data_IF_417421280472
#
_entry.id   IF_417421280472
#
_cell.length_a   1.000
_cell.length_b   1.000
_cell.length_c   1.000
_cell.angle_alpha   90.00
_cell.angle_beta   90.00
_cell.angle_gamma   90.00
#
_symmetry.space_group_name_H-M   'P 1'
#
loop_
_entity.id
_entity.type
_entity.pdbx_description
1 polymer ?
#
# COMPACT_ATOMS: atom_id res chain seq x y z
N UNK A 1 1.91 -19.60 -1.33
CA UNK A 1 2.18 -18.77 -0.23
C UNK A 1 2.35 -18.98 0.79
N UNK A 2 3.28 -18.44 1.42
CA UNK A 2 3.91 -18.89 2.84
C UNK A 2 3.35 -18.34 3.93
N UNK A 3 2.91 -18.61 5.06
CA UNK A 3 2.02 -18.44 6.24
C UNK A 3 3.06 -18.65 7.57
N UNK A 4 3.92 -19.47 7.39
CA UNK A 4 4.38 -20.21 8.25
C UNK A 4 5.91 -19.98 8.62
N UNK A 5 6.69 -20.54 9.41
CA UNK A 5 8.44 -20.51 9.54
C UNK A 5 9.02 -19.75 8.61
N UNK A 6 8.68 -17.97 8.46
CA UNK A 6 9.27 -16.83 8.15
C UNK A 6 10.29 -16.24 8.86
N UNK A 7 11.47 -16.28 8.12
CA UNK A 7 12.65 -15.96 8.38
C UNK A 7 13.33 -15.02 8.04
N UNK A 8 13.90 -13.81 8.68
CA UNK A 8 13.92 -12.82 7.92
C UNK A 8 15.44 -12.91 7.09
N UNK A 9 15.55 -12.13 6.07
CA UNK A 9 16.97 -12.29 5.38
C UNK A 9 17.67 -10.94 5.53
N UNK A 10 18.87 -11.25 5.58
CA UNK A 10 19.74 -10.73 5.88
C UNK A 10 20.40 -9.94 4.33
N UNK A 11 20.84 -8.99 4.47
CA UNK A 11 21.59 -8.58 3.25
C UNK A 11 23.01 -9.26 2.93
N UNK A 12 22.91 -10.17 1.83
CA UNK A 12 24.08 -10.39 1.67
C UNK A 12 25.28 -9.46 1.37
N UNK A 13 27.02 -9.93 2.04
CA UNK A 13 27.73 -9.07 2.15
C UNK A 13 28.35 -8.43 0.73
N UNK A 14 28.21 -8.78 -0.25
CA UNK A 14 28.93 -8.74 -1.43
C UNK A 14 27.92 -7.42 -1.78
N UNK A 15 26.71 -7.51 -1.19
CA UNK A 15 25.53 -6.75 -2.40
C UNK A 15 25.37 -5.30 -1.17
N UNK A 16 25.91 -4.90 0.21
CA UNK A 16 26.28 -4.15 1.05
C UNK A 16 27.40 -3.61 0.80
N UNK A 17 28.39 -4.10 0.71
CA UNK A 17 29.96 -3.69 0.62
C UNK A 17 29.82 -3.19 -1.14
N UNK A 18 28.90 -3.17 -2.08
CA UNK A 18 29.12 -2.78 -3.59
C UNK A 18 27.94 -2.10 -4.39
N UNK A 19 26.62 -2.12 -3.45
CA UNK A 19 26.47 -1.45 -3.96
C UNK A 19 25.28 0.13 -3.65
N UNK A 20 25.08 1.34 -4.01
CA UNK A 20 24.56 2.20 -3.43
C UNK A 20 23.57 2.31 -3.36
N UNK A 21 22.56 2.52 -1.98
CA UNK A 21 21.19 2.91 -2.15
C UNK A 21 20.58 4.21 -2.14
N UNK A 22 19.73 4.57 -3.39
CA UNK A 22 19.11 5.61 -2.91
C UNK A 22 17.61 5.72 -2.44
N UNK A 23 17.87 6.16 -1.16
CA UNK A 23 16.56 6.44 -0.59
C UNK A 23 15.86 7.50 -0.84
N UNK A 24 14.52 7.63 -2.09
CA UNK A 24 13.70 8.78 -2.05
C UNK A 24 12.25 8.90 -1.09
N UNK A 25 12.14 9.91 -0.69
CA UNK A 25 11.10 10.21 0.26
C UNK A 25 10.96 11.68 0.52
N UNK A 26 9.36 12.27 0.55
CA UNK A 26 9.76 13.53 0.66
C UNK A 26 10.12 14.30 2.26
N UNK A 27 10.23 13.40 3.07
CA UNK A 27 10.66 13.75 3.92
C UNK A 27 12.00 13.40 5.01
N UNK A 28 12.82 12.58 3.40
CA UNK A 28 14.28 12.03 3.42
C UNK A 28 15.18 12.31 4.94
N UNK A 29 14.95 14.13 4.39
CA UNK A 29 16.28 15.11 5.33
C UNK A 29 15.40 15.19 6.72
N UNK A 30 14.27 15.52 7.36
CA UNK A 30 13.98 15.59 7.82
C UNK A 30 14.53 15.22 9.24
N UNK A 31 14.77 15.35 10.36
CA UNK A 31 15.06 15.32 11.98
C UNK A 31 14.26 15.85 12.82
N UNK A 32 13.36 16.54 12.78
CA UNK A 32 12.25 16.75 13.85
C UNK A 32 11.25 16.33 14.12
N UNK A 33 10.39 16.20 15.05
CA UNK A 33 9.32 15.26 15.52
C UNK A 33 7.94 15.24 14.35
N UNK A 34 6.95 15.66 14.72
CA UNK A 34 5.97 15.75 13.57
C UNK A 34 6.03 17.27 12.62
N UNK A 35 5.70 16.76 11.52
CA UNK A 35 5.37 17.70 10.55
C UNK A 35 4.49 18.67 10.35
N UNK A 36 4.38 19.76 10.64
CA UNK A 36 3.64 20.76 10.69
C UNK A 36 2.25 20.67 10.21
N UNK A 37 2.79 20.02 8.35
CA UNK A 37 1.61 19.97 7.27
C UNK A 37 1.27 18.95 6.91
N UNK A 38 2.43 17.53 7.08
CA UNK A 38 2.51 15.98 7.01
C UNK A 38 2.21 14.90 8.22
N UNK A 39 1.87 15.65 9.53
CA UNK A 39 2.13 15.26 10.32
C UNK A 39 3.18 14.27 11.07
N UNK A 40 2.81 12.23 10.98
CA UNK A 40 3.41 11.27 11.45
C UNK A 40 4.56 10.75 10.06
N UNK A 41 4.08 11.30 8.93
CA UNK A 41 5.10 11.09 7.74
C UNK A 41 6.49 11.53 7.31
N UNK A 42 6.68 12.65 8.65
CA UNK A 42 8.05 13.06 8.16
C UNK A 42 8.80 12.07 9.59
N UNK A 43 8.10 11.39 10.78
CA UNK A 43 9.12 10.72 11.58
C UNK A 43 8.98 9.14 11.02
N UNK A 44 7.92 8.83 10.05
CA UNK A 44 8.30 7.73 9.04
C UNK A 44 9.13 7.42 8.51
N UNK A 45 9.53 8.61 7.70
CA UNK A 45 10.53 9.05 6.79
C UNK A 45 12.13 8.46 7.75
N UNK A 46 12.04 9.51 8.87
CA UNK A 46 13.42 9.68 9.19
C UNK A 46 13.42 7.90 9.67
N UNK A 47 12.72 7.11 10.30
CA UNK A 47 13.03 6.14 10.86
C UNK A 47 13.33 4.77 9.68
N UNK A 48 12.75 5.07 8.61
CA UNK A 48 13.19 4.41 7.32
C UNK A 48 14.37 4.95 7.25
N UNK A 49 14.70 6.15 6.73
CA UNK A 49 16.51 6.35 6.91
C UNK A 49 17.40 5.91 7.43
N UNK A 50 16.88 5.69 9.27
CA UNK A 50 17.81 5.78 10.05
C UNK A 50 17.89 3.64 9.85
N UNK A 51 16.61 3.39 9.93
CA UNK A 51 16.96 1.56 9.91
C UNK A 51 17.81 1.47 8.64
N UNK A 52 17.31 2.07 6.97
CA UNK A 52 18.39 1.90 6.26
C UNK A 52 20.14 1.93 6.42
N UNK A 53 19.98 3.17 7.40
CA UNK A 53 21.85 3.49 7.77
C UNK A 53 21.99 2.61 8.71
N UNK A 54 21.27 1.80 9.30
CA UNK A 54 21.23 0.97 9.77
C UNK A 54 21.90 -0.41 9.38
N UNK A 55 21.26 -0.60 8.16
CA UNK A 55 21.45 -1.60 7.10
C UNK A 55 23.13 -2.16 6.68
N UNK A 56 23.92 -1.31 6.45
CA UNK A 56 25.35 -0.83 6.46
C UNK A 56 25.96 -0.54 4.96
N UNK A 57 24.51 -0.39 4.10
CA UNK A 57 24.98 -0.03 2.75
C UNK A 57 25.13 1.83 2.65
N UNK A 58 25.96 1.58 1.62
CA UNK A 58 26.20 3.03 1.17
C UNK A 58 24.74 3.87 1.08
N UNK A 59 24.09 4.94 1.67
CA UNK A 59 23.16 5.36 1.85
C UNK A 59 23.13 6.84 0.63
N UNK A 60 22.56 7.14 -0.64
CA UNK A 60 21.98 8.66 -0.86
C UNK A 60 20.60 8.53 -0.70
N UNK A 61 20.45 10.08 -0.22
CA UNK A 61 19.50 10.23 -0.07
C UNK A 61 18.64 11.50 -0.87
N UNK A 62 17.49 11.67 -1.38
CA UNK A 62 16.62 12.90 -1.48
C UNK A 62 15.41 12.55 -1.27
N UNK A 63 14.51 13.77 -2.06
CA UNK A 63 13.39 14.38 -1.22
C UNK A 63 12.55 14.48 -2.82
N UNK A 64 12.97 14.69 -3.92
CA UNK A 64 12.29 15.35 -4.53
C UNK A 64 12.86 14.02 -6.32
N UNK A 65 11.56 14.65 -7.12
CA UNK A 65 11.82 13.57 -8.08
C UNK A 65 13.05 13.99 -9.31
N UNK A 66 13.10 15.13 -8.79
CA UNK A 66 14.49 15.62 -9.47
C UNK A 66 15.94 14.77 -9.53
N UNK A 67 15.79 14.14 -8.49
CA UNK A 67 17.06 13.60 -8.55
C UNK A 67 17.40 12.16 -9.26
N UNK A 68 16.17 12.07 -10.06
CA UNK A 68 15.91 10.88 -11.19
C UNK A 68 15.78 11.33 -12.45
N UNK A 69 15.90 12.74 -12.61
CA UNK A 69 15.61 13.60 -13.86
C UNK A 69 16.64 12.89 -15.01
N UNK A 70 17.69 13.25 -14.72
CA UNK A 70 19.01 12.49 -14.97
C UNK A 70 19.42 11.08 -14.29
N UNK A 71 20.69 10.47 -14.65
CA UNK A 71 20.84 8.92 -14.03
C UNK A 71 21.39 9.34 -12.73
N UNK A 72 20.99 9.00 -11.88
CA UNK A 72 21.66 9.39 -10.59
C UNK A 72 22.77 8.65 -10.20
N UNK A 73 24.11 8.05 -9.44
CA UNK A 73 25.76 7.65 -8.88
C UNK A 73 24.60 7.09 -7.75
N UNK A 74 23.50 5.75 -8.31
CA UNK A 74 23.00 5.15 -7.30
C UNK A 74 23.06 3.55 -8.09
N UNK A 75 22.86 2.57 -7.55
CA UNK A 75 22.83 1.26 -8.29
C UNK A 75 21.38 0.33 -7.78
N UNK A 76 20.78 0.83 -6.78
CA UNK A 76 19.30 0.56 -6.75
C UNK A 76 18.84 1.66 -5.84
N UNK A 77 17.13 1.78 -6.36
CA UNK A 77 16.62 2.99 -5.61
C UNK A 77 15.35 2.15 -4.57
N UNK A 78 15.33 2.51 -3.32
CA UNK A 78 13.63 2.53 -1.85
C UNK A 78 13.32 4.01 -2.65
N UNK A 79 12.20 3.93 -3.83
CA UNK A 79 11.04 5.05 -3.70
C UNK A 79 9.95 4.96 -2.49
N UNK A 80 10.21 5.87 -1.88
CA UNK A 80 8.88 6.20 -0.74
C UNK A 80 8.75 7.56 -0.77
N UNK A 81 8.83 8.02 -2.07
CA UNK A 81 8.00 9.74 -2.52
C UNK A 81 7.06 9.12 -2.98
N UNK A 82 5.41 8.64 -1.66
CA UNK A 82 4.24 8.68 -2.22
C UNK A 82 3.36 10.18 -2.23
N UNK A 83 2.55 10.14 -2.97
CA UNK A 83 1.39 11.42 -3.50
C UNK A 83 2.58 12.45 -3.50
N UNK A 84 2.77 12.49 -4.54
CA UNK A 84 3.99 13.51 -5.17
C UNK A 84 2.64 14.42 -5.92
N UNK A 85 1.42 14.97 -5.51
CA UNK A 85 0.76 16.19 -5.35
C UNK A 85 -0.01 16.48 -6.55
N UNK A 86 0.04 15.18 -7.85
CA UNK A 86 -0.09 15.09 -8.78
C UNK A 86 -1.02 13.61 -9.62
N UNK A 87 -2.10 13.28 -10.37
CA UNK A 87 -2.25 12.57 -10.42
C UNK A 87 -1.26 11.25 -11.34
N UNK A 88 -1.81 10.00 -10.64
CA UNK A 88 -1.02 9.02 -10.49
C UNK A 88 0.33 9.54 -9.80
N UNK A 89 0.76 10.00 -9.67
CA UNK A 89 2.43 10.44 -8.79
C UNK A 89 3.09 9.06 -8.33
N UNK A 90 2.65 7.98 -8.10
CA UNK A 90 3.05 6.28 -7.35
C UNK A 90 3.51 5.68 -8.61
N UNK A 91 3.55 6.30 -10.22
CA UNK A 91 3.74 5.49 -11.29
C UNK A 91 5.41 5.99 -11.61
N UNK A 92 5.61 7.09 -10.94
CA UNK A 92 6.50 8.05 -11.63
C UNK A 92 7.89 7.55 -11.71
N UNK A 93 8.12 7.66 -9.93
CA UNK A 93 9.64 7.02 -9.51
C UNK A 93 10.41 5.67 -9.91
N UNK A 94 9.27 4.47 -10.37
CA UNK A 94 9.35 3.46 -10.88
C UNK A 94 9.70 3.58 -12.23
N UNK A 95 8.70 4.55 -12.88
CA UNK A 95 9.36 4.74 -14.47
C UNK A 95 10.49 5.34 -14.58
N UNK A 96 10.86 6.80 -14.27
CA UNK A 96 12.23 6.69 -13.67
C UNK A 96 13.30 6.34 -13.83
N UNK A 97 13.27 5.29 -12.98
CA UNK A 97 13.93 4.27 -12.69
C UNK A 97 14.27 3.31 -14.06
N UNK A 98 13.22 2.73 -14.66
CA UNK A 98 13.04 2.06 -15.82
C UNK A 98 13.48 2.92 -17.04
N UNK A 99 13.42 3.77 -17.21
CA UNK A 99 14.15 4.93 -17.95
C UNK A 99 15.34 4.91 -17.95
N UNK A 100 16.13 4.42 -16.79
CA UNK A 100 17.62 4.89 -16.56
C UNK A 100 18.43 3.24 -16.56
N UNK A 101 17.30 1.99 -16.62
CA UNK A 101 17.66 1.08 -16.17
C UNK A 101 18.13 0.50 -14.75
N UNK A 102 17.97 1.14 -14.17
CA UNK A 102 18.12 0.80 -12.47
C UNK A 102 16.73 0.09 -11.70
N UNK A 103 17.54 -0.83 -11.14
CA UNK A 103 16.59 -1.78 -10.46
C UNK A 103 16.08 -0.74 -8.98
N UNK A 104 15.14 -1.06 -8.89
CA UNK A 104 14.10 -0.43 -7.62
C UNK A 104 13.67 -1.40 -6.72
N UNK A 105 12.82 -1.18 -5.14
CA UNK A 105 12.26 -2.20 -4.25
C UNK A 105 10.52 -1.44 -5.01
N UNK A 106 9.56 -2.12 -4.95
CA UNK A 106 8.13 -2.45 -5.33
C UNK A 106 8.47 -3.05 -6.60
N UNK A 107 6.64 -2.66 -7.04
CA UNK A 107 6.57 -2.99 -8.40
C UNK A 107 6.52 -2.47 -9.60
N UNK A 108 6.23 -2.85 -10.48
CA UNK A 108 6.25 -2.13 -12.14
C UNK A 108 5.42 -0.78 -12.10
N UNK A 109 5.66 0.02 -12.74
CA UNK A 109 5.16 0.88 -12.72
C UNK A 109 2.94 0.95 -13.20
N UNK A 110 3.12 -0.06 -13.92
CA UNK A 110 1.65 -0.60 -14.68
C UNK A 110 1.61 -1.42 -13.50
N UNK A 111 2.17 -2.65 -12.64
CA UNK A 111 1.43 -2.96 -11.66
C UNK A 111 1.14 -2.17 -10.55
N UNK A 112 2.11 -1.23 -10.37
CA UNK A 112 1.72 -0.58 -9.15
C UNK A 112 0.58 0.66 -9.67
N UNK A 113 0.23 0.89 -10.60
CA UNK A 113 -1.25 1.90 -10.59
C UNK A 113 -2.30 0.71 -11.34
N UNK A 114 -2.04 -0.35 -11.49
CA UNK A 114 -3.26 -1.33 -11.09
C UNK A 114 -3.61 -1.50 -9.78
N UNK A 115 -2.66 -1.74 -8.64
CA UNK A 115 -2.49 -1.68 -7.22
C UNK A 115 -3.52 -0.38 -6.72
N UNK A 116 -3.08 0.79 -7.08
CA UNK A 116 -3.69 2.26 -6.85
C UNK A 116 -5.07 2.78 -7.13
N UNK A 117 -5.23 1.89 -8.47
CA UNK A 117 -6.56 2.22 -8.95
C UNK A 117 -7.56 1.22 -8.43
N UNK A 118 -8.52 1.66 -7.84
CA UNK A 118 -9.56 1.01 -7.04
C UNK A 118 -10.72 0.33 -8.25
N UNK A 119 -11.18 1.21 -9.35
CA UNK A 119 -11.78 0.56 -10.06
C UNK A 119 -10.96 -0.55 -10.70
N UNK A 120 -9.53 -0.21 -11.47
CA UNK A 120 -8.71 -1.36 -12.13
C UNK A 120 -8.73 -2.93 -10.86
N UNK A 121 -8.07 -2.64 -9.77
CA UNK A 121 -8.28 -3.80 -8.78
C UNK A 121 -9.10 -4.79 -8.56
N UNK A 122 -10.32 -3.94 -8.43
CA UNK A 122 -11.75 -4.27 -8.82
C UNK A 122 -12.43 -5.13 -9.55
N UNK A 123 -12.16 -4.80 -10.45
CA UNK A 123 -12.20 -5.45 -12.02
C UNK A 123 -11.74 -6.51 -11.97
N UNK A 124 -10.02 -7.19 -11.52
CA UNK A 124 -9.21 -7.92 -11.12
C UNK A 124 -9.59 -8.32 -10.09
N UNK A 125 -10.43 -7.83 -9.31
CA UNK A 125 -10.68 -9.31 -8.07
C UNK A 125 -11.76 -10.03 -9.19
N UNK A 126 -12.88 -9.12 -9.77
CA UNK A 126 -14.07 -9.97 -10.00
C UNK A 126 -13.96 -10.94 -10.58
N UNK A 127 -12.59 -10.76 -11.86
CA UNK A 127 -12.49 -11.77 -12.89
C UNK A 127 -11.97 -12.87 -12.49
N UNK A 128 -11.80 -12.45 -10.91
CA UNK A 128 -10.99 -14.09 -9.98
C UNK A 128 -11.60 -14.43 -8.90
N UNK A 129 -12.84 -14.27 -9.09
CA UNK A 129 -13.78 -14.76 -8.14
C UNK A 129 -13.41 -14.27 -6.74
N UNK A 130 -12.86 -12.79 -6.53
CA UNK A 130 -12.22 -12.54 -5.39
C UNK A 130 -13.69 -11.02 -5.43
N UNK A 131 -14.72 -11.64 -4.01
CA UNK A 131 -15.85 -10.66 -3.68
C UNK A 131 -15.19 -9.69 -3.26
N UNK A 132 -15.91 -8.28 -4.00
CA UNK A 132 -15.51 -6.83 -3.71
C UNK A 132 -16.82 -6.51 -3.41
N UNK A 133 -16.98 -4.59 -3.11
CA UNK A 133 -18.63 -4.18 -3.14
C UNK A 133 -18.82 -3.96 -4.62
N UNK A 134 -20.45 -4.13 -5.15
CA UNK A 134 -20.98 -3.88 -6.36
C UNK A 134 -20.28 -2.15 -6.63
N UNK A 135 -20.30 -1.68 -7.07
CA UNK A 135 -19.71 -0.15 -7.85
C UNK A 135 -20.13 0.70 -8.93
N UNK A 136 -19.68 1.70 -9.25
CA UNK A 136 -19.96 2.81 -9.95
C UNK A 136 -18.46 3.62 -10.31
N UNK A 137 -17.89 3.82 -11.34
CA UNK A 137 -16.80 4.76 -11.52
C UNK A 137 -17.34 5.90 -12.07
N UNK A 138 -16.85 6.98 -11.80
CA UNK A 138 -17.20 8.45 -12.77
C UNK A 138 -15.56 9.13 -12.75
N UNK A 139 -15.42 8.74 -13.95
CA UNK A 139 -14.45 9.79 -15.14
C UNK A 139 -14.63 11.29 -14.43
N UNK A 140 -13.53 11.66 -14.15
CA UNK A 140 -13.46 13.38 -14.61
C UNK A 140 -13.94 13.84 -15.70
N UNK A 141 -14.74 14.87 -15.54
CA UNK A 141 -15.35 15.22 -17.03
C UNK A 141 -16.11 14.52 -17.99
N UNK A 142 -16.26 13.19 -17.37
CA UNK A 142 -17.43 12.82 -17.98
C UNK A 142 -18.41 12.82 -17.64
N UNK A 143 -20.17 12.78 -17.52
CA UNK A 143 -21.32 13.11 -17.40
C UNK A 143 -21.09 11.99 -15.82
N UNK A 144 -22.45 13.17 -15.21
CA UNK A 144 -22.34 12.41 -13.62
C UNK A 144 -23.95 11.89 -13.75
N UNK A 145 -24.25 10.55 -14.08
CA UNK A 145 -25.04 9.75 -14.09
C UNK A 145 -25.03 8.68 -13.09
N UNK A 146 -25.89 9.53 -11.83
CA UNK A 146 -25.75 8.37 -10.43
C UNK A 146 -26.84 7.39 -10.74
N UNK A 147 -27.96 7.20 -11.83
CA UNK A 147 -28.86 6.44 -12.04
C UNK A 147 -28.13 5.04 -11.79
N UNK A 148 -26.96 4.66 -12.33
CA UNK A 148 -25.96 3.63 -12.57
C UNK A 148 -25.40 3.20 -11.32
N UNK A 149 -25.06 3.91 -10.15
CA UNK A 149 -25.20 3.97 -8.83
C UNK A 149 -25.74 2.07 -8.33
N UNK A 150 -25.21 1.38 -7.87
CA UNK A 150 -25.80 0.14 -6.73
C UNK A 150 -26.93 0.55 -5.90
N UNK A 151 -28.06 -0.21 -5.50
CA UNK A 151 -28.45 0.21 -5.18
C UNK A 151 -28.16 0.27 -3.57
N UNK A 152 -28.36 1.27 -2.89
CA UNK A 152 -27.91 1.02 -1.53
C UNK A 152 -29.00 2.33 -0.52
N UNK A 153 -29.28 2.50 0.69
CA UNK A 153 -29.96 3.32 1.61
C UNK A 153 -28.40 4.21 1.90
N UNK A 154 -27.12 3.97 1.77
CA UNK A 154 -26.27 4.73 2.13
C UNK A 154 -25.19 4.09 1.47
N UNK A 155 -24.42 5.65 0.51
CA UNK A 155 -23.24 5.07 -0.45
C UNK A 155 -22.02 5.92 0.28
N UNK A 156 -20.77 5.31 -0.28
CA UNK A 156 -19.77 5.83 0.37
C UNK A 156 -19.13 6.11 -1.04
N UNK A 157 -18.66 7.27 -1.12
CA UNK A 157 -18.14 7.95 -2.39
C UNK A 157 -16.17 8.35 -2.08
N UNK A 158 -15.19 7.56 -2.67
CA UNK A 158 -14.03 7.88 -2.49
C UNK A 158 -13.34 8.23 -3.83
N UNK A 159 -12.31 8.72 -3.42
CA UNK A 159 -11.21 9.03 -4.94
C UNK A 159 -11.02 7.40 -5.11
N UNK A 160 -10.78 7.18 -6.46
CA UNK A 160 -10.35 5.96 -7.05
C UNK A 160 -8.90 5.49 -6.94
N UNK A 161 -8.53 6.82 -6.94
CA UNK A 161 -6.68 6.87 -6.80
C UNK A 161 -6.04 7.37 -5.17
N UNK A 162 -6.79 7.45 -4.08
CA UNK A 162 -6.42 8.12 -3.45
C UNK A 162 -6.18 6.87 -1.69
N UNK A 163 -5.72 7.48 -0.92
CA UNK A 163 -5.64 6.57 0.92
C UNK A 163 -5.50 7.27 1.75
N UNK A 164 -5.64 6.10 2.68
CA UNK A 164 -5.72 6.78 4.01
C UNK A 164 -7.30 7.17 4.52
N UNK A 165 -8.31 7.12 3.64
CA UNK A 165 -9.62 7.24 3.49
C UNK A 165 -9.82 8.86 3.28
N UNK A 166 -8.46 9.78 2.67
CA UNK A 166 -8.56 10.98 2.34
C UNK A 166 -9.71 11.01 0.88
N UNK A 167 -10.59 12.70 1.59
CA UNK A 167 -11.73 12.63 0.61
C UNK A 167 -13.34 11.28 0.68
N UNK A 168 -12.72 10.39 1.32
CA UNK A 168 -14.17 9.89 1.71
C UNK A 168 -15.43 10.90 2.29
N UNK A 169 -16.59 10.26 1.27
CA UNK A 169 -17.70 10.96 1.74
C UNK A 169 -18.96 9.95 1.55
N UNK A 170 -19.86 10.31 2.76
CA UNK A 170 -21.05 9.49 2.37
C UNK A 170 -22.28 9.85 1.82
N UNK A 171 -23.22 9.76 1.19
CA UNK A 171 -24.80 10.30 0.39
C UNK A 171 -25.94 8.95 1.07
N UNK A 172 -26.98 9.56 1.28
CA UNK A 172 -27.94 8.89 1.73
C UNK A 172 -28.92 9.10 0.71
N UNK A 173 -29.57 9.83 -0.51
CA UNK A 173 -29.76 9.94 -1.55
C UNK A 173 -29.49 10.50 -2.91
N UNK A 174 -29.93 10.48 -3.63
CA UNK A 174 -29.34 10.83 -5.39
C UNK A 174 -28.70 12.30 -5.42
N UNK A 175 -29.21 12.99 -4.93
CA UNK A 175 -28.72 14.05 -4.79
C UNK A 175 -27.47 14.49 -3.97
N UNK A 176 -27.02 14.33 -2.95
CA UNK A 176 -26.08 13.80 -2.53
C UNK A 176 -25.13 13.27 -2.50
N UNK A 177 -25.34 12.12 -3.78
CA UNK A 177 -24.53 11.76 -4.14
C UNK A 177 -23.77 12.13 -5.49
N UNK A 178 -24.44 12.60 -6.29
CA UNK A 178 -24.56 13.68 -7.34
C UNK A 178 -23.76 14.85 -7.20
N UNK A 179 -23.60 15.60 -5.77
CA UNK A 179 -23.07 16.54 -4.92
C UNK A 179 -21.45 15.92 -5.27
N UNK A 180 -21.56 14.86 -4.38
CA UNK A 180 -20.43 14.33 -3.69
C UNK A 180 -19.61 13.49 -4.44
N UNK A 181 -19.87 13.35 -5.54
CA UNK A 181 -19.09 12.72 -6.94
C UNK A 181 -18.57 14.22 -7.61
N UNK A 182 -19.24 15.65 -8.02
CA UNK A 182 -18.59 16.36 -8.12
C UNK A 182 -17.64 17.09 -7.17
N UNK A 183 -17.81 17.16 -5.75
CA UNK A 183 -16.72 17.27 -4.90
C UNK A 183 -15.72 16.92 -5.17
N UNK A 184 -15.85 15.31 -5.49
CA UNK A 184 -14.44 14.18 -5.59
C UNK A 184 -13.65 15.21 -6.88
N UNK A 185 -14.69 15.28 -8.10
CA UNK A 185 -13.39 15.76 -9.23
C UNK A 185 -13.19 17.32 -8.62
N UNK A 186 -14.01 18.21 -8.18
CA UNK A 186 -13.23 19.34 -7.39
C UNK A 186 -12.04 19.24 -7.30
N UNK A 187 -11.56 17.59 -6.67
CA UNK A 187 -10.05 17.44 -5.92
C UNK A 187 -9.20 17.00 -7.34
N UNK A 188 -9.21 16.77 -8.65
CA UNK A 188 -9.42 16.40 -9.32
C UNK A 188 -8.53 14.72 -9.66
N UNK A 189 -9.99 14.34 -8.76
CA UNK A 189 -9.67 12.75 -9.45
C UNK A 189 -11.15 11.93 -9.66
N UNK A 190 -11.12 10.89 -10.36
CA UNK A 190 -12.08 10.12 -10.63
C UNK A 190 -12.68 9.59 -9.45
N UNK A 191 -14.37 9.85 -9.03
CA UNK A 191 -15.09 9.53 -7.85
C UNK A 191 -15.27 7.91 -8.20
N UNK A 192 -15.14 6.85 -7.35
CA UNK A 192 -16.16 5.25 -6.66
C UNK A 192 -16.89 5.33 -6.11
N UNK A 193 -17.95 4.76 -6.78
CA UNK A 193 -18.73 5.01 -5.13
C UNK A 193 -19.36 3.87 -5.15
N UNK A 194 -19.58 3.11 -3.94
CA UNK A 194 -19.29 1.55 -3.18
C UNK A 194 -21.28 2.00 -2.70
N UNK A 195 -22.51 0.89 -2.52
CA UNK A 195 -22.71 0.76 -1.01
C UNK A 195 -22.17 0.62 0.34
N UNK A 196 -22.22 1.74 1.07
CA UNK A 196 -21.58 0.88 2.63
C UNK A 196 -21.76 0.21 2.44
N UNK A 197 -20.75 -0.74 3.45
CA UNK A 197 -21.30 -2.10 3.90
C UNK A 197 -20.77 -2.67 5.11
N UNK A 198 -21.46 -2.30 6.42
CA UNK A 198 -21.04 -2.75 7.73
C UNK A 198 -19.75 -4.14 8.06
N UNK A 199 -19.33 -3.14 9.03
CA UNK A 199 -17.84 -4.49 9.49
C UNK A 199 -16.49 -3.65 9.47
N UNK A 200 -15.58 -4.93 9.92
CA UNK A 200 -14.43 -4.04 10.55
C UNK A 200 -13.41 -4.34 9.30
N UNK A 201 -12.18 -3.70 9.25
CA UNK A 201 -11.18 -3.59 8.05
C UNK A 201 -9.97 -4.96 8.61
N UNK A 202 -10.06 -5.63 7.62
CA UNK A 202 -8.87 -6.53 7.91
C UNK A 202 -7.48 -6.23 7.18
N UNK A 203 -5.99 -5.80 7.84
CA UNK A 203 -5.20 -5.89 6.76
C UNK A 203 -4.47 -7.02 6.68
N UNK A 204 -4.02 -7.25 5.79
CA UNK A 204 -3.28 -8.70 5.28
C UNK A 204 -1.48 -7.94 4.69
N UNK A 205 -0.83 -8.25 5.69
CA UNK A 205 0.54 -7.87 5.17
C UNK A 205 1.23 -8.80 4.39
N UNK A 206 1.76 -8.46 3.49
CA UNK A 206 2.77 -9.31 2.57
C UNK A 206 3.81 -8.64 1.82
N UNK A 207 5.15 -10.23 2.27
CA UNK A 207 6.37 -9.66 1.55
C UNK A 207 6.74 -10.57 0.58
N UNK A 208 7.80 -10.19 -0.54
CA UNK A 208 8.09 -11.74 -1.10
C UNK A 208 9.52 -11.95 -0.07
N UNK A 209 9.26 -13.53 -0.17
CA UNK A 209 10.71 -14.54 0.30
C UNK A 209 10.79 -15.24 -0.20
N UNK A 210 11.91 -15.39 -0.70
CA UNK A 210 12.73 -16.72 -1.95
C UNK A 210 11.70 -16.46 -2.94
N UNK A 211 11.41 -15.62 -3.45
CA UNK A 211 10.94 -15.35 -4.92
C UNK A 211 9.46 -15.43 -5.02
N UNK A 212 8.82 -15.78 -3.74
CA UNK A 212 7.58 -16.03 -3.55
C UNK A 212 6.33 -15.33 -2.41
N UNK A 213 5.68 -15.02 -2.86
CA UNK A 213 4.58 -14.00 -1.74
C UNK A 213 4.26 -14.49 -0.17
N UNK A 214 4.46 -13.89 0.39
CA UNK A 214 4.27 -14.25 2.32
C UNK A 214 3.46 -13.73 3.02
N UNK A 215 2.76 -14.12 3.51
CA UNK A 215 1.79 -13.16 4.19
C UNK A 215 2.33 -13.29 6.01
N UNK A 216 2.39 -12.26 6.28
CA UNK A 216 2.64 -12.09 7.52
C UNK A 216 0.78 -11.86 8.81
N UNK A 217 1.27 -12.41 9.86
CA UNK A 217 -0.10 -12.36 10.81
C UNK A 217 -1.28 -11.13 10.06
N UNK A 218 -1.90 -11.37 9.55
CA UNK A 218 -3.36 -10.72 9.54
C UNK A 218 -3.87 -9.90 11.21
N UNK A 219 -4.18 -8.35 10.57
CA UNK A 219 -4.11 -7.91 11.66
C UNK A 219 -5.72 -7.01 11.50
N UNK A 220 -6.80 -6.74 12.76
CA UNK A 220 -7.99 -6.25 12.60
C UNK A 220 -8.06 -4.72 13.21
N UNK A 221 -8.82 -3.87 12.26
CA UNK A 221 -9.30 -2.60 13.18
C UNK A 221 -10.45 -2.62 13.26
N UNK A 222 -10.94 -3.41 14.94
CA UNK A 222 -12.22 -3.74 15.43
C UNK A 222 -13.15 -2.32 15.64
N UNK A 223 -14.09 -1.89 14.71
CA UNK A 223 -14.70 -0.70 15.18
C UNK A 223 -15.75 -0.89 16.52
N UNK A 224 -15.61 -0.30 17.47
CA UNK A 224 -16.63 -0.06 18.34
C UNK A 224 -17.77 0.00 17.77
N UNK A 225 -18.26 0.55 16.95
CA UNK A 225 -19.37 0.71 16.04
C UNK A 225 -19.18 0.84 14.09
N UNK A 226 -19.58 -0.22 14.01
CA UNK A 226 -19.06 -0.77 12.67
C UNK A 226 -20.30 -0.47 11.48
N UNK A 227 -21.11 0.68 12.14
CA UNK A 227 -22.08 1.26 10.92
C UNK A 227 -20.92 2.97 10.89
N UNK A 228 -20.30 3.25 11.33
CA UNK A 228 -19.11 4.43 10.94
C UNK A 228 -18.18 4.32 10.03
N UNK A 229 -18.16 5.27 9.29
CA UNK A 229 -16.62 5.66 8.80
C UNK A 229 -15.74 6.01 9.45
N UNK A 230 -14.72 5.21 8.95
CA UNK A 230 -13.36 5.67 9.43
C UNK A 230 -12.76 6.69 8.78
N UNK A 231 -12.59 7.97 9.51
CA UNK A 231 -12.09 8.99 8.82
C UNK A 231 -10.57 9.24 8.44
N UNK A 232 -10.27 10.33 7.22
CA UNK A 232 -8.47 10.40 7.21
C UNK A 232 -7.99 11.32 8.71
N UNK A 233 -8.78 11.70 9.31
CA UNK A 233 -8.08 12.44 10.53
C UNK A 233 -7.57 11.29 11.42
N UNK A 234 -8.81 10.58 11.76
CA UNK A 234 -8.70 8.91 12.73
C UNK A 234 -7.05 7.99 11.82
N UNK A 235 -7.06 7.64 10.55
CA UNK A 235 -6.42 7.05 10.33
C UNK A 235 -4.73 7.53 10.28
N UNK A 236 -5.01 8.76 10.32
CA UNK A 236 -3.78 9.50 10.40
C UNK A 236 -3.55 10.28 11.52
N UNK A 237 -4.11 9.78 12.81
CA UNK A 237 -3.85 10.10 14.76
C UNK A 237 -4.11 11.69 14.68
N UNK A 238 -4.64 12.55 13.93
CA UNK A 238 -4.63 13.90 13.72
C UNK A 238 -5.84 14.15 14.68
N UNK A 239 -6.71 13.38 15.45
CA UNK A 239 -7.79 13.37 16.21
C UNK A 239 -7.52 12.18 16.66
N UNK A 240 -7.95 12.04 18.86
CA UNK A 240 -8.09 11.60 19.87
C UNK A 240 -9.06 9.76 19.25
N UNK A 241 -8.57 8.94 19.69
CA UNK A 241 -8.89 7.63 18.75
C UNK A 241 -9.94 7.13 19.41
N UNK A 242 -11.02 7.57 18.76
CA UNK A 242 -12.07 7.12 18.99
C UNK A 242 -12.84 5.73 18.63
N UNK A 243 -12.77 4.64 19.70
CA UNK A 243 -13.38 3.24 19.16
C UNK A 243 -13.27 2.55 18.44
N UNK A 244 -12.05 2.39 18.28
CA UNK A 244 -11.53 1.32 17.50
C UNK A 244 -10.05 0.46 18.67
N UNK A 245 -10.25 -1.08 18.09
CA UNK A 245 -8.95 -2.02 18.51
C UNK A 245 -8.05 -2.63 17.75
N UNK A 246 -6.91 -2.23 17.58
CA UNK A 246 -6.22 -2.98 16.85
C UNK A 246 -5.71 -4.25 17.37
N UNK A 247 -5.72 -5.26 16.84
CA UNK A 247 -5.57 -6.99 17.27
C UNK A 247 -5.18 -7.55 15.85
N UNK A 248 -4.84 -8.77 16.29
CA UNK A 248 -4.68 -10.16 15.63
C UNK A 248 -6.11 -10.69 15.43
N UNK A 249 -5.97 -10.91 14.01
CA UNK A 249 -6.86 -11.54 13.45
C UNK A 249 -7.20 -13.00 13.26
N UNK A 250 -7.41 -13.82 13.85
CA UNK A 250 -7.49 -14.96 14.20
C UNK A 250 -8.69 -16.35 14.03
N UNK A 251 -9.93 -15.98 13.51
CA UNK A 251 -11.48 -16.33 13.05
C UNK A 251 -10.78 -17.32 12.12
N UNK A 252 -10.44 -19.03 12.24
CA UNK A 252 -10.01 -19.46 11.44
C UNK A 252 -11.49 -19.94 9.89
N UNK A 253 -12.42 -19.90 10.05
CA UNK A 253 -13.10 -19.62 8.90
C UNK A 253 -13.47 -18.51 8.09
N UNK A 254 -12.97 -17.17 8.29
CA UNK A 254 -12.83 -16.67 7.58
C UNK A 254 -11.37 -16.24 6.90
N UNK A 255 -10.44 -16.14 8.34
CA UNK A 255 -9.12 -16.40 7.38
C UNK A 255 -8.64 -17.41 6.44
N UNK A 256 -9.52 -18.63 6.82
CA UNK A 256 -9.46 -19.62 5.34
C UNK A 256 -10.02 -18.36 3.81
N UNK A 257 -10.71 -18.33 3.66
CA UNK A 257 -11.44 -17.14 2.63
C UNK A 257 -10.65 -15.67 2.20
N UNK A 258 -9.81 -15.13 3.37
CA UNK A 258 -9.19 -14.00 3.07
C UNK A 258 -7.42 -14.71 2.55
N UNK A 259 -7.14 -15.71 3.04
CA UNK A 259 -5.66 -16.27 2.46
C UNK A 259 -6.26 -16.70 1.20
N UNK A 260 -7.20 -17.33 0.97
CA UNK A 260 -7.56 -17.81 -0.48
C UNK A 260 -7.61 -16.56 -1.49
N UNK A 261 -8.08 -15.62 -1.16
CA UNK A 261 -8.62 -14.43 -1.93
C UNK A 261 -7.03 -13.63 -1.87
N UNK A 262 -6.46 -13.75 -1.18
CA UNK A 262 -5.22 -12.72 -1.16
C UNK A 262 -4.62 -13.42 -1.82
N UNK A 263 -4.09 -14.52 -1.95
CA UNK A 263 -3.41 -15.82 -3.18
C UNK A 263 -3.63 -15.09 -4.33
N UNK A 264 -5.14 -15.15 -4.90
CA UNK A 264 -5.45 -15.37 -6.12
C UNK A 264 -4.99 -13.75 -6.72
N UNK A 265 -5.20 -12.93 -5.48
CA UNK A 265 -4.64 -11.22 -5.89
C UNK A 265 -3.25 -11.05 -6.13
N UNK A 266 -2.69 -11.52 -4.84
CA UNK A 266 -1.12 -11.52 -5.11
C UNK A 266 -0.49 -11.96 -6.33
N UNK A 267 -0.96 -12.86 -6.66
CA UNK A 267 -0.19 -13.76 -8.31
C UNK A 267 -0.23 -12.45 -9.82
N UNK A 268 -1.46 -11.58 -9.12
CA UNK A 268 -1.81 -10.52 -10.39
C UNK A 268 -0.57 -9.71 -10.19
N UNK A 269 0.42 -9.47 -8.84
CA UNK A 269 0.69 -8.27 -8.82
C UNK A 269 2.16 -8.29 -8.95
N UNK A 270 2.12 -9.54 -9.56
CA UNK A 270 4.02 -10.47 -9.28
C UNK A 270 5.00 -9.88 -10.55
N UNK A 271 6.15 -9.70 -10.41
CA UNK A 271 7.00 -9.31 -9.09
C UNK A 271 6.81 -7.77 -8.11
N UNK A 272 6.21 -8.20 -7.26
CA UNK A 272 6.52 -7.08 -6.13
C UNK A 272 6.83 -7.62 -4.86
N UNK A 273 7.65 -6.42 -4.01
CA UNK A 273 8.26 -6.73 -3.11
C UNK A 273 7.82 -7.10 -1.28
N UNK A 274 6.80 -5.88 -1.33
CA UNK A 274 5.72 -5.75 -0.34
C UNK A 274 4.32 -5.25 -0.34
N UNK A 275 3.71 -5.68 -0.24
CA UNK A 275 2.08 -4.74 -0.20
C UNK A 275 1.14 -5.10 0.81
N UNK A 276 0.12 -4.62 1.14
CA UNK A 276 -1.02 -4.96 1.88
C UNK A 276 -2.19 -5.16 0.65
N UNK A 277 -3.27 -6.09 1.66
CA UNK A 277 -4.69 -6.32 1.08
C UNK A 277 -5.24 -5.94 1.73
N UNK A 278 -6.56 -5.13 1.82
CA UNK A 278 -7.64 -4.60 2.44
C UNK A 278 -8.87 -5.66 2.39
N UNK A 279 -9.41 -5.90 3.41
CA UNK A 279 -10.68 -6.67 3.20
C UNK A 279 -11.78 -6.27 4.31
N UNK A 280 -12.80 -6.02 4.16
CA UNK A 280 -14.24 -5.58 5.00
C UNK A 280 -14.67 -7.13 5.17
N UNK A 281 -14.63 -6.99 6.53
CA UNK A 281 -15.55 -8.65 6.96
C UNK A 281 -17.10 -7.88 7.93
N UNK A 282 -17.94 -8.44 7.44
CA UNK A 282 -19.45 -8.67 8.08
C UNK A 282 -19.14 -9.88 9.16
N UNK A 283 -19.28 -9.45 10.27
CA UNK A 283 -19.20 -10.27 11.41
C UNK A 283 -20.63 -10.95 11.51
N UNK A 284 -21.60 -10.86 11.46
CA UNK A 284 -22.79 -11.26 11.48
C UNK A 284 -22.97 -12.26 9.96
N UNK A 285 -22.63 -12.17 9.02
CA UNK A 285 -23.00 -12.44 7.46
C UNK A 285 -22.01 -13.52 7.26
N UNK A 286 -20.30 -13.26 7.83
CA UNK A 286 -19.07 -14.16 7.31
C UNK A 286 -18.66 -13.53 5.92
N UNK A 287 -18.99 -12.13 5.52
CA UNK A 287 -18.83 -12.11 4.01
C UNK A 287 -17.79 -11.39 4.20
N UNK A 288 -16.77 -11.48 3.15
CA UNK A 288 -15.52 -11.10 3.67
C UNK A 288 -14.97 -10.22 1.78
N UNK A 289 -15.12 -9.06 1.81
CA UNK A 289 -14.99 -8.37 0.77
C UNK A 289 -13.76 -7.41 0.44
N UNK A 290 -13.40 -8.30 -0.68
CA UNK A 290 -11.80 -6.90 -0.88
C UNK A 290 -12.01 -5.18 -1.26
N UNK A 291 -11.71 -4.61 -0.04
CA UNK A 291 -11.58 -3.04 -0.61
C UNK A 291 -10.70 -2.55 -1.36
N UNK A 292 -9.37 -2.95 -1.32
CA UNK A 292 -8.29 -2.11 -1.83
C UNK A 292 -6.72 -3.39 -2.24
N UNK A 293 -5.79 -2.71 -2.55
CA UNK A 293 -4.64 -3.41 -2.50
C UNK A 293 -3.57 -2.19 -2.48
N UNK A 294 -2.80 -2.16 -1.62
CA UNK A 294 -1.36 -1.21 -1.73
C UNK A 294 0.05 -1.55 -1.76
N UNK A 295 0.68 -1.72 -3.17
CA UNK A 295 2.19 -2.24 -2.94
C UNK A 295 3.07 -1.31 -2.67
N UNK A 296 3.14 -0.03 -2.11
CA UNK A 296 3.76 0.67 -1.46
C UNK A 296 3.45 1.33 -0.28
N UNK A 297 2.76 0.26 0.52
CA UNK A 297 1.97 1.05 1.81
C UNK A 297 3.12 1.30 2.98
N UNK A 298 2.49 1.56 4.40
CA UNK A 298 3.49 2.89 5.26
C UNK A 298 3.81 1.10 5.98
N UNK A 299 5.26 1.29 5.97
CA UNK A 299 5.97 0.07 6.47
C UNK A 299 6.51 0.82 7.96
N UNK A 300 6.28 2.21 8.86
CA UNK A 300 6.27 2.56 9.81
C UNK A 300 6.11 1.69 11.05
N UNK A 301 6.71 1.50 12.00
CA UNK A 301 7.21 0.86 13.41
C UNK A 301 5.83 0.73 14.20
N UNK A 302 5.14 2.02 14.20
CA UNK A 302 4.14 2.29 14.52
C UNK A 302 2.62 1.97 13.79
N UNK A 303 3.01 1.46 12.45
CA UNK A 303 1.64 1.07 11.83
C UNK A 303 1.70 -0.25 11.85
N UNK A 304 0.34 -0.84 11.32
CA UNK A 304 0.37 -2.54 11.33
C UNK A 304 1.00 -3.52 10.64
N UNK A 305 1.51 -2.73 9.63
CA UNK A 305 2.31 -3.44 8.46
C UNK A 305 3.34 -3.90 9.33
N UNK A 306 4.37 -3.23 10.34
CA UNK A 306 4.95 -3.80 10.92
C UNK A 306 4.44 -3.93 12.51
N UNK A 307 3.57 -3.86 13.45
CA UNK A 307 2.83 -4.43 14.41
C UNK A 307 2.81 -5.93 13.91
N UNK A 308 1.87 -6.15 12.46
CA UNK A 308 2.05 -7.79 12.21
C UNK A 308 3.24 -8.73 12.19
N UNK A 309 4.47 -7.68 11.21
CA UNK A 309 6.00 -8.45 11.48
C UNK A 309 6.58 -8.69 12.92
N UNK A 310 6.21 -7.79 13.39
CA UNK A 310 6.78 -8.23 14.94
C UNK A 310 5.66 -9.88 15.73
N UNK A 311 4.49 -9.53 15.12
CA UNK A 311 3.55 -10.95 15.51
C UNK A 311 4.10 -11.83 14.89
N UNK A 312 5.09 -11.79 13.75
CA UNK A 312 5.69 -13.05 12.81
C UNK A 312 6.81 -13.15 13.45
N UNK A 313 7.41 -12.52 14.76
CA UNK A 313 8.58 -12.61 14.99
C UNK A 313 10.17 -11.56 14.14
N UNK A 314 9.89 -10.77 13.92
CA UNK A 314 10.10 -10.09 13.15
C UNK A 314 10.70 -8.76 14.24
N UNK A 315 12.00 -8.00 14.33
CA UNK A 315 12.04 -6.48 14.41
C UNK A 315 11.56 -5.72 13.21
N UNK A 316 11.49 -4.32 13.87
CA UNK A 316 11.19 -3.49 12.32
C UNK A 316 12.79 -3.29 11.57
N UNK A 317 13.66 -3.32 12.08
CA UNK A 317 14.43 -3.49 10.89
C UNK A 317 14.72 -4.44 9.96
N UNK A 318 14.56 -5.30 10.86
CA UNK A 318 14.64 -7.07 10.30
C UNK A 318 13.87 -7.17 9.32
N UNK A 319 12.52 -6.83 9.17
CA UNK A 319 11.42 -6.16 8.21
C UNK A 319 12.07 -5.30 7.34
N UNK A 320 12.41 -4.11 7.18
CA UNK A 320 12.74 -3.68 6.32
C UNK A 320 14.15 -3.96 5.54
N UNK A 321 15.14 -4.85 6.23
CA UNK A 321 15.84 -5.47 5.79
C UNK A 321 15.77 -7.03 5.06
N UNK A 322 14.63 -7.17 5.31
CA UNK A 322 14.47 -8.57 4.77
C UNK A 322 14.03 -8.14 3.47
N UNK A 323 12.91 -7.31 3.21
CA UNK A 323 12.23 -6.69 2.11
C UNK A 323 12.92 -5.90 1.50
N UNK A 324 14.23 -5.16 1.00
CA UNK A 324 15.15 -4.72 0.38
C UNK A 324 16.09 -6.14 0.31
N UNK A 325 16.49 -6.68 0.96
CA UNK A 325 17.14 -7.95 0.53
C UNK A 325 17.09 -9.11 -0.04
N UNK A 326 15.46 -9.31 -0.40
CA UNK A 326 15.19 -10.09 -1.17
C UNK A 326 14.75 -9.55 -2.57
N UNK A 327 14.44 -7.99 -2.95
CA UNK A 327 14.13 -7.32 -3.59
C UNK A 327 15.88 -7.43 -4.66
N UNK A 328 16.80 -7.28 -4.19
CA UNK A 328 18.44 -6.87 -4.47
C UNK A 328 18.79 -8.45 -4.76
N UNK A 329 18.87 -9.28 -4.01
CA UNK A 329 18.88 -10.39 -4.37
C UNK A 329 18.51 -11.06 -5.97
N UNK A 330 17.02 -10.46 -6.08
CA UNK A 330 16.35 -10.85 -7.00
C UNK A 330 16.82 -9.95 -8.36
N UNK A 331 17.00 -8.87 -8.35
CA UNK A 331 17.58 -7.64 -9.64
C UNK A 331 19.31 -7.70 -9.64
N UNK A 332 19.57 -7.88 -8.76
CA UNK A 332 20.73 -7.44 -8.88
C UNK A 332 21.69 -8.99 -8.77
N UNK A 333 21.44 -9.92 -8.29
CA UNK A 333 22.24 -11.08 -8.20
C UNK A 333 22.51 -12.09 -9.73
N UNK A 334 21.49 -12.00 -10.17
CA UNK A 334 21.17 -12.42 -11.30
C UNK A 334 22.09 -12.11 -12.22
N UNK A 335 21.85 -10.54 -12.20
CA UNK A 335 22.74 -9.87 -13.43
C UNK A 335 23.60 -9.56 -13.25
N UNK A 336 24.81 -10.25 -12.19
CA UNK A 336 26.22 -10.68 -12.29
C UNK A 336 26.33 -11.36 -12.71
N UNK A 337 26.11 -12.97 -12.51
CA UNK A 337 26.25 -13.82 -13.58
C UNK A 337 26.12 -13.80 -14.88
N UNK A 338 24.77 -12.67 -15.43
CA UNK A 338 25.03 -12.59 -16.92
C UNK A 338 25.76 -12.02 -17.54
N UNK A 339 26.99 -11.40 -16.54
CA UNK A 339 27.74 -10.54 -17.03
C UNK A 339 28.97 -11.18 -17.42
N UNK A 340 29.12 -12.54 -16.57
CA UNK A 340 30.39 -13.11 -16.10
C UNK A 340 30.34 -13.89 -17.32
N UNK A 341 29.09 -14.25 -18.17
CA UNK A 341 29.03 -15.33 -19.13
C UNK A 341 29.38 -14.68 -20.57
N UNK A 342 28.97 -13.68 -20.66
CA UNK A 342 29.22 -13.14 -22.13
C UNK A 342 30.09 -12.09 -22.33
#
# INVERSE_FOLDING_TARGET
>A
MKTTDLAPTRLPGRLRETQRLLFIAKHARWTGGLHPDDGNHAPYHREMRETLEGIGVELLIADSYAALFDRPAADFVFPLLNRGGFFNSEMLLPLLCNRHGLPYLGASPIVRGLSDDKHLTKLEAAARGVPTAPWALFRRGAPIDVSRCPPSRRWVIKPNNSSASWGVRDAHDRVELARSVAEIHALDHDALVEPFIDGSDIEVPVITLGGAPAMLPMMIFEQADPSQLRTYQEKRDLVGQVGYRIKRFDDPAISRNIIEYTQRMADVFRPFDYGRFEFRVDHTTGDVRLLEVNLNCNLWSEKLFSRSAVAAGFTHSQLVETIVAESMIRQIAPAAARRDAA
#
